data_IF_739863701377
#
_entry.id   IF_739863701377
#
_cell.length_a   1.000
_cell.length_b   1.000
_cell.length_c   1.000
_cell.angle_alpha   90.00
_cell.angle_beta   90.00
_cell.angle_gamma   90.00
#
_symmetry.space_group_name_H-M   'P 1'
#
loop_
_entity.id
_entity.type
_entity.pdbx_description
1 polymer ?
#
# COMPACT_ATOMS: atom_id res chain seq x y z
N UNK A 1 27.20 43.70 72.01
CA UNK A 1 28.46 42.64 71.04
C UNK A 1 27.12 42.00 69.87
N UNK A 2 27.77 42.03 68.73
CA UNK A 2 27.13 41.26 67.84
C UNK A 2 25.58 41.09 67.43
N UNK A 3 25.12 40.96 66.40
CA UNK A 3 25.03 41.57 64.97
C UNK A 3 24.10 41.21 64.33
N UNK A 4 23.71 42.20 63.41
CA UNK A 4 23.07 42.01 62.12
C UNK A 4 21.57 41.58 61.62
N UNK A 5 20.36 43.29 61.86
CA UNK A 5 20.06 43.00 60.89
C UNK A 5 18.63 42.19 59.81
N UNK A 6 17.58 42.24 60.14
CA UNK A 6 16.94 43.14 58.70
C UNK A 6 16.91 42.77 57.39
N UNK A 7 15.61 42.50 56.91
CA UNK A 7 14.20 43.17 56.61
C UNK A 7 13.38 41.93 55.49
N UNK A 8 12.30 41.45 55.75
CA UNK A 8 11.14 41.87 55.62
C UNK A 8 10.36 42.84 54.15
N UNK A 9 9.50 41.90 53.97
CA UNK A 9 8.67 42.52 52.54
C UNK A 9 8.94 42.07 51.45
N UNK A 10 7.86 42.36 50.73
CA UNK A 10 6.25 42.17 50.23
C UNK A 10 5.80 41.63 48.92
N UNK A 11 4.84 41.04 49.08
CA UNK A 11 4.07 40.57 48.05
C UNK A 11 2.95 42.05 47.27
N UNK A 12 3.07 42.20 45.91
CA UNK A 12 2.13 42.41 45.07
C UNK A 12 1.74 42.15 43.17
N UNK A 13 0.64 41.54 43.15
CA UNK A 13 0.47 41.67 41.80
C UNK A 13 0.12 43.09 41.10
N UNK A 14 0.50 43.15 40.13
CA UNK A 14 -0.89 44.23 39.30
C UNK A 14 -0.84 43.71 38.07
N UNK A 15 -1.79 43.84 37.79
CA UNK A 15 -2.38 43.38 36.16
C UNK A 15 -2.40 45.01 35.44
N UNK A 16 -2.23 45.41 33.97
CA UNK A 16 -2.92 46.42 33.53
C UNK A 16 -2.49 46.50 31.74
N UNK A 17 -3.34 45.93 31.02
CA UNK A 17 -3.78 46.66 29.77
C UNK A 17 -3.12 47.38 28.51
N UNK A 18 -3.32 47.33 27.54
CA UNK A 18 -2.72 47.99 26.35
C UNK A 18 -2.53 47.67 25.22
N UNK A 19 -4.02 47.72 24.37
CA UNK A 19 -3.82 47.34 22.83
C UNK A 19 -3.86 49.07 22.19
N UNK A 20 -3.89 49.27 21.26
CA UNK A 20 -3.99 50.75 20.58
C UNK A 20 -3.46 50.88 19.16
N UNK A 21 -4.14 51.23 18.24
CA UNK A 21 -4.24 51.40 16.68
C UNK A 21 -4.06 52.22 16.25
N UNK A 22 -3.21 52.38 14.87
CA UNK A 22 -3.36 53.29 13.99
C UNK A 22 -2.07 54.47 13.94
N UNK A 23 -1.52 54.78 13.56
CA UNK A 23 -1.52 55.98 12.47
C UNK A 23 -0.47 55.82 11.04
N UNK A 24 -1.36 55.85 10.30
CA UNK A 24 -1.09 56.90 8.97
C UNK A 24 0.08 57.88 8.77
N UNK A 25 1.47 58.50 7.80
CA UNK A 25 1.30 58.10 6.75
C UNK A 25 2.28 59.02 6.41
N UNK A 26 3.85 58.86 5.78
CA UNK A 26 4.21 59.55 4.61
C UNK A 26 5.21 58.52 3.83
N UNK A 27 5.43 58.86 2.32
CA UNK A 27 5.45 58.19 1.19
C UNK A 27 7.33 58.60 0.80
N UNK A 28 7.74 57.52 0.57
CA UNK A 28 8.78 57.92 -0.78
C UNK A 28 8.43 57.00 -1.58
N UNK A 29 8.03 57.20 -2.83
CA UNK A 29 7.93 56.45 -4.28
C UNK A 29 9.27 56.01 -4.65
N UNK A 30 9.66 54.57 -5.05
CA UNK A 30 10.61 53.83 -5.75
C UNK A 30 10.24 52.63 -6.18
N UNK A 31 10.07 52.70 -7.65
CA UNK A 31 10.58 51.74 -8.17
C UNK A 31 9.26 50.69 -8.43
N UNK A 32 8.47 50.72 -9.44
CA UNK A 32 7.95 48.93 -9.44
C UNK A 32 8.91 47.42 -9.56
N UNK A 33 9.02 46.94 -8.63
CA UNK A 33 8.82 45.35 -9.03
C UNK A 33 7.15 45.15 -8.14
N UNK A 34 6.43 44.94 -8.87
CA UNK A 34 4.92 43.84 -8.12
C UNK A 34 5.67 43.23 -8.11
N UNK A 35 6.23 42.46 -6.72
CA UNK A 35 6.58 40.96 -6.38
C UNK A 35 5.40 40.70 -6.55
N UNK A 36 4.91 39.43 -7.35
CA UNK A 36 3.91 38.33 -7.16
C UNK A 36 4.12 37.62 -6.04
N UNK A 37 3.01 38.62 -4.75
CA UNK A 37 3.32 37.57 -4.34
C UNK A 37 2.51 36.09 -4.16
N UNK A 38 3.63 35.25 -4.25
CA UNK A 38 3.24 33.87 -5.35
C UNK A 38 2.40 33.43 -4.23
N UNK A 39 1.37 33.50 -3.95
CA UNK A 39 0.25 33.31 -2.76
C UNK A 39 0.43 31.47 -2.93
N UNK A 40 1.41 31.58 -1.86
CA UNK A 40 2.31 30.21 -1.29
C UNK A 40 1.29 29.25 -1.52
N UNK A 41 0.90 28.54 -2.11
CA UNK A 41 0.28 27.13 -2.05
C UNK A 41 0.21 26.15 -0.88
N UNK A 42 -0.39 26.62 -0.49
CA UNK A 42 -0.14 25.62 0.94
C UNK A 42 -0.44 24.30 0.71
N UNK A 43 0.90 23.89 1.13
CA UNK A 43 1.27 22.34 0.47
C UNK A 43 0.27 21.23 0.45
N UNK A 44 -0.41 20.80 -0.42
CA UNK A 44 -1.85 19.95 -0.40
C UNK A 44 -0.88 18.78 -0.22
N UNK A 45 -2.42 17.90 0.79
CA UNK A 45 -2.18 16.64 1.02
C UNK A 45 -2.61 15.68 -0.26
N UNK A 46 -1.77 14.57 -0.15
CA UNK A 46 -1.47 13.92 -1.74
C UNK A 46 -2.97 13.53 -1.97
N UNK A 47 -3.96 13.10 -1.08
CA UNK A 47 -5.21 12.71 -1.51
C UNK A 47 -6.30 13.47 -1.72
N UNK A 48 -6.00 14.86 -1.71
CA UNK A 48 -6.77 16.67 -2.29
C UNK A 48 -6.18 16.53 -3.69
N UNK A 49 -4.83 16.04 -4.34
CA UNK A 49 -4.72 16.36 -5.57
C UNK A 49 -5.86 15.36 -6.04
N UNK A 50 -6.25 15.93 -7.70
CA UNK A 50 -6.58 15.87 -8.64
C UNK A 50 -5.52 14.43 -9.33
N UNK A 51 -5.91 13.44 -10.18
CA UNK A 51 -5.78 12.39 -10.89
C UNK A 51 -4.27 12.84 -11.48
N UNK A 52 -4.32 13.47 -12.26
CA UNK A 52 -3.29 14.45 -13.26
C UNK A 52 -2.34 14.76 -12.37
N UNK A 53 -2.48 15.34 -10.75
CA UNK A 53 -1.19 15.73 -10.31
C UNK A 53 -0.64 14.84 -9.77
N UNK A 54 -1.88 13.49 -9.16
CA UNK A 54 -1.17 12.04 -8.13
C UNK A 54 -0.18 11.18 -9.58
N UNK A 55 -0.52 11.28 -10.65
CA UNK A 55 0.03 10.52 -11.98
C UNK A 55 1.76 11.03 -11.60
N UNK A 56 1.44 12.69 -11.51
CA UNK A 56 3.23 12.96 -11.30
C UNK A 56 4.08 13.00 -10.37
N UNK A 57 3.31 12.06 -9.42
CA UNK A 57 3.64 11.92 -7.81
C UNK A 57 4.84 10.41 -8.41
N UNK A 58 5.92 10.40 -8.61
CA UNK A 58 6.48 8.57 -8.70
C UNK A 58 6.82 8.62 -7.74
N UNK A 59 6.70 6.90 -7.52
CA UNK A 59 6.96 6.29 -6.05
C UNK A 59 7.77 5.21 -6.72
N UNK A 60 9.02 5.38 -5.31
CA UNK A 60 10.08 3.79 -6.08
C UNK A 60 10.45 2.99 -3.92
N UNK A 61 9.97 1.87 -4.64
CA UNK A 61 10.69 1.26 -3.26
C UNK A 61 11.56 0.84 -3.15
N UNK A 62 12.70 0.60 -2.26
CA UNK A 62 14.15 0.57 -2.02
C UNK A 62 13.88 -0.69 -0.94
N UNK A 63 14.45 -2.13 -0.93
CA UNK A 63 15.04 -2.91 0.56
C UNK A 63 16.14 -2.80 0.86
N UNK A 64 16.48 -2.21 2.04
CA UNK A 64 17.52 -1.97 2.45
C UNK A 64 17.83 -3.37 3.02
N UNK A 65 18.89 -4.37 3.16
CA UNK A 65 19.53 -5.12 3.64
C UNK A 65 20.19 -4.71 5.12
N UNK A 66 20.09 -4.77 6.16
CA UNK A 66 20.63 -5.15 7.33
C UNK A 66 21.22 -6.56 7.14
N UNK A 67 22.73 -6.72 6.72
CA UNK A 67 23.06 -8.35 7.62
C UNK A 67 23.45 -9.30 8.33
N UNK A 68 22.34 -8.58 9.39
CA UNK A 68 23.08 -9.66 11.11
C UNK A 68 20.99 -10.13 11.20
N UNK A 69 20.32 -10.05 10.21
CA UNK A 69 18.84 -10.13 10.92
C UNK A 69 18.17 -10.43 9.40
N UNK A 70 17.27 -11.40 10.26
CA UNK A 70 16.39 -12.49 9.13
C UNK A 70 15.13 -11.40 8.57
N UNK A 71 15.25 -10.01 8.51
CA UNK A 71 14.31 -9.24 8.54
C UNK A 71 14.46 -7.73 8.16
N UNK A 72 13.62 -7.60 6.68
CA UNK A 72 13.91 -6.62 5.70
C UNK A 72 13.18 -5.28 5.61
N UNK A 73 14.42 -3.82 5.82
CA UNK A 73 13.73 -2.61 6.01
C UNK A 73 13.17 -2.31 4.63
N UNK A 74 11.87 -1.60 4.33
CA UNK A 74 11.55 -1.06 3.14
C UNK A 74 11.66 0.31 2.95
N UNK A 75 12.17 1.30 2.26
CA UNK A 75 12.57 2.38 1.89
C UNK A 75 11.42 2.95 1.14
N UNK A 76 10.93 4.20 0.94
CA UNK A 76 10.40 4.83 -0.15
C UNK A 76 10.62 6.45 -0.34
N UNK A 77 11.04 5.58 -1.73
CA UNK A 77 11.39 7.38 -2.27
C UNK A 77 10.21 8.02 -3.30
N UNK A 78 9.69 9.57 -2.82
CA UNK A 78 8.94 9.95 -3.36
C UNK A 78 9.18 11.12 -4.25
N UNK A 79 9.33 11.14 -5.33
CA UNK A 79 9.88 12.36 -6.45
C UNK A 79 8.00 13.19 -6.98
N UNK A 80 7.96 14.06 -6.61
CA UNK A 80 7.42 14.95 -6.83
C UNK A 80 7.52 15.73 -8.15
N UNK A 81 7.05 15.29 -9.26
CA UNK A 81 7.02 16.37 -10.64
C UNK A 81 6.03 17.46 -10.69
N UNK A 82 5.02 17.59 -9.99
CA UNK A 82 3.74 18.77 -10.01
C UNK A 82 4.67 19.82 -9.64
N UNK A 83 3.99 21.04 -10.15
CA UNK A 83 4.55 22.19 -9.84
C UNK A 83 3.84 22.68 -8.22
N UNK A 84 3.19 21.94 -7.75
CA UNK A 84 2.69 22.30 -5.75
C UNK A 84 3.33 21.54 -5.06
N UNK A 85 3.72 22.19 -3.80
CA UNK A 85 4.45 20.88 -2.85
C UNK A 85 3.00 20.16 -2.18
N UNK A 86 3.57 19.23 -1.92
CA UNK A 86 2.77 18.10 -1.52
C UNK A 86 3.01 17.33 0.27
N UNK A 87 2.00 17.71 0.45
CA UNK A 87 2.32 16.66 2.28
C UNK A 87 1.35 15.14 1.85
N UNK A 88 2.75 14.57 3.15
CA UNK A 88 2.03 12.76 3.34
C UNK A 88 2.07 12.94 4.71
N UNK A 89 1.49 12.30 5.80
CA UNK A 89 1.50 11.44 6.91
C UNK A 89 1.75 10.62 6.79
N UNK A 90 3.39 10.17 7.80
CA UNK A 90 3.87 9.32 7.32
C UNK A 90 3.49 8.00 8.12
N UNK A 91 2.63 7.77 9.18
CA UNK A 91 1.62 7.03 9.92
C UNK A 91 0.43 6.74 9.09
N UNK A 92 0.56 6.91 7.59
CA UNK A 92 -0.59 6.49 6.79
C UNK A 92 -0.30 5.94 5.18
N UNK A 93 1.07 5.02 5.51
CA UNK A 93 1.59 4.16 5.12
C UNK A 93 1.28 2.98 4.93
N UNK A 94 1.14 1.68 4.28
CA UNK A 94 0.55 0.40 4.91
C UNK A 94 1.29 -0.30 3.59
N UNK A 95 2.00 -1.37 4.05
CA UNK A 95 2.46 -2.63 2.90
C UNK A 95 1.13 -3.73 2.98
N UNK A 96 0.89 -3.88 1.85
CA UNK A 96 -0.16 -4.72 1.37
C UNK A 96 0.20 -5.92 0.70
N UNK A 97 -0.55 -7.14 0.56
CA UNK A 97 -0.52 -8.13 0.09
C UNK A 97 -2.20 -8.56 -0.94
N UNK A 98 -2.58 -7.77 -1.48
CA UNK A 98 -3.94 -7.81 -2.25
C UNK A 98 -4.77 -6.94 -0.99
N UNK A 99 -5.39 -7.63 -0.44
CA UNK A 99 -6.32 -6.75 0.49
C UNK A 99 -5.90 -6.93 1.72
N UNK A 100 -4.47 -7.72 2.26
CA UNK A 100 -4.30 -8.13 3.43
C UNK A 100 -3.18 -7.20 3.67
N UNK A 101 -3.49 -6.13 4.91
CA UNK A 101 -2.13 -5.64 5.34
C UNK A 101 -1.53 -6.15 5.85
N UNK A 102 0.45 -6.00 5.73
CA UNK A 102 0.96 -7.22 6.44
C UNK A 102 2.54 -6.25 6.87
N UNK A 103 2.23 -4.51 6.55
CA UNK A 103 3.20 -4.05 7.80
C UNK A 103 2.44 -2.42 7.69
N UNK A 104 2.50 -1.95 8.80
CA UNK A 104 1.88 0.10 8.86
C UNK A 104 3.27 0.49 8.95
N UNK A 105 3.35 2.01 8.87
CA UNK A 105 4.83 2.70 8.82
C UNK A 105 5.13 3.02 10.04
N UNK A 106 6.27 2.69 10.69
CA UNK A 106 6.88 2.79 11.73
C UNK A 106 7.10 4.48 11.92
N UNK A 107 6.99 5.02 10.69
CA UNK A 107 7.74 6.19 10.50
C UNK A 107 6.43 7.61 10.58
N UNK A 108 6.45 8.45 11.90
CA UNK A 108 5.37 9.78 12.10
C UNK A 108 5.96 10.59 11.70
N UNK A 109 4.67 11.85 11.51
CA UNK A 109 4.75 13.28 11.71
C UNK A 109 4.34 13.53 10.08
N UNK A 110 4.42 14.43 9.35
CA UNK A 110 4.65 15.09 7.95
C UNK A 110 5.52 15.01 7.19
N UNK A 111 5.72 14.85 6.17
CA UNK A 111 6.71 14.64 5.31
C UNK A 111 5.77 16.11 3.98
N UNK A 112 6.45 17.22 4.20
CA UNK A 112 6.57 17.81 2.57
C UNK A 112 7.49 17.41 1.41
N UNK A 113 6.85 17.11 0.49
CA UNK A 113 8.19 17.16 -0.80
C UNK A 113 7.31 18.28 -1.67
N UNK A 114 9.00 18.99 -2.13
CA UNK A 114 8.32 20.59 -2.78
C UNK A 114 8.02 20.11 -4.10
N UNK A 115 7.49 20.97 -4.52
CA UNK A 115 7.58 20.80 -6.56
C UNK A 115 8.63 20.72 -7.07
N UNK A 116 9.18 19.95 -7.94
CA UNK A 116 10.04 19.34 -8.48
C UNK A 116 11.41 19.03 -7.52
N UNK A 117 11.05 18.35 -6.30
CA UNK A 117 11.51 18.00 -6.04
C UNK A 117 11.88 15.77 -5.34
N UNK A 118 12.21 15.50 -4.76
CA UNK A 118 12.93 14.01 -4.51
C UNK A 118 12.73 14.00 -2.97
N UNK A 119 12.25 13.07 -1.99
CA UNK A 119 12.61 13.02 -0.80
C UNK A 119 12.48 11.36 -0.86
N UNK A 120 13.34 10.63 0.19
CA UNK A 120 13.52 9.56 0.44
C UNK A 120 12.93 9.42 2.39
N UNK A 121 11.90 8.61 2.45
CA UNK A 121 11.70 8.28 3.53
C UNK A 121 12.48 6.40 3.63
N UNK A 122 13.64 6.59 4.73
CA UNK A 122 14.17 5.60 4.64
C UNK A 122 13.73 4.62 5.70
N UNK A 123 13.79 3.52 5.73
CA UNK A 123 12.39 2.31 7.22
C UNK A 123 11.22 3.21 7.27
N UNK A 124 11.08 3.04 5.89
CA UNK A 124 9.28 2.95 6.11
C UNK A 124 8.25 1.86 6.55
N UNK A 125 8.84 0.84 6.09
CA UNK A 125 8.55 -0.55 7.32
C UNK A 125 9.54 -1.17 7.49
N UNK A 126 9.75 -1.52 8.82
CA UNK A 126 10.63 -2.61 9.55
C UNK A 126 10.29 -3.62 10.15
N UNK A 127 10.91 -4.61 10.37
CA UNK A 127 10.61 -6.04 10.42
C UNK A 127 10.10 -7.18 8.95
N UNK A 128 9.83 -6.39 7.89
CA UNK A 128 9.46 -7.19 7.03
C UNK A 128 10.15 -8.25 6.84
N UNK A 129 9.27 -9.50 7.16
CA UNK A 129 9.83 -10.93 6.96
C UNK A 129 10.15 -11.42 5.28
N UNK A 130 11.38 -12.22 4.86
CA UNK A 130 11.41 -12.80 4.00
C UNK A 130 9.93 -13.26 2.91
N UNK A 131 9.25 -13.88 3.90
CA UNK A 131 8.03 -15.13 3.65
C UNK A 131 6.98 -13.76 2.80
N UNK A 132 7.08 -12.58 3.63
CA UNK A 132 5.88 -11.44 2.60
C UNK A 132 6.74 -10.88 1.63
N UNK A 133 7.95 -10.83 1.65
CA UNK A 133 8.29 -10.30 0.33
C UNK A 133 9.14 -11.32 -0.62
N UNK A 134 8.46 -13.12 -0.35
CA UNK A 134 8.67 -13.57 -1.60
C UNK A 134 7.08 -14.39 -1.58
N UNK A 135 6.19 -13.84 -1.11
CA UNK A 135 4.59 -14.28 -1.59
C UNK A 135 4.22 -13.50 -2.67
N UNK A 136 4.98 -11.99 -2.93
CA UNK A 136 4.51 -11.28 -4.41
C UNK A 136 3.37 -10.03 -4.13
N UNK A 137 2.99 -10.01 -5.40
CA UNK A 137 1.86 -9.01 -5.31
C UNK A 137 1.76 -7.97 -4.19
N UNK A 138 2.75 -7.84 -3.74
CA UNK A 138 2.94 -6.71 -2.43
C UNK A 138 2.64 -5.20 -3.14
N UNK A 139 1.97 -4.49 -2.52
CA UNK A 139 1.76 -2.93 -2.84
C UNK A 139 1.71 -2.04 -1.70
N UNK A 140 2.14 -0.72 -1.92
CA UNK A 140 1.97 0.74 -0.66
C UNK A 140 1.14 1.36 -1.09
N UNK A 141 0.15 1.03 -0.04
CA UNK A 141 -1.68 1.89 0.14
C UNK A 141 -1.05 3.36 1.36
N UNK A 142 -1.54 3.89 0.84
CA UNK A 142 -1.44 5.56 1.39
C UNK A 142 -2.87 5.94 1.96
N UNK A 143 -3.50 5.85 3.15
CA UNK A 143 -4.74 6.30 3.57
C UNK A 143 -5.52 5.27 3.52
N UNK A 144 -5.98 4.55 2.38
CA UNK A 144 -6.67 3.54 1.69
C UNK A 144 -6.42 2.83 0.76
N UNK A 145 -7.32 1.82 0.32
CA UNK A 145 -7.13 1.39 -1.22
C UNK A 145 -7.33 1.73 -2.07
N UNK A 146 -8.15 2.85 -2.13
CA UNK A 146 -8.26 4.04 -3.26
C UNK A 146 -6.95 4.83 -3.65
N UNK A 147 -5.92 4.85 -2.75
CA UNK A 147 -4.59 5.44 -3.27
C UNK A 147 -3.32 4.31 -2.74
N UNK A 148 -3.30 3.23 -3.66
CA UNK A 148 -2.10 2.51 -4.21
C UNK A 148 -1.54 3.49 -4.42
N UNK A 149 0.13 3.15 -4.12
CA UNK A 149 1.06 4.70 -4.63
C UNK A 149 1.88 3.78 -5.21
N UNK A 150 2.42 2.84 -4.84
CA UNK A 150 3.92 1.99 -5.38
C UNK A 150 2.88 0.63 -5.43
N UNK A 151 3.21 -0.30 -6.49
CA UNK A 151 3.90 -1.98 -6.49
C UNK A 151 5.48 -1.79 -5.96
N UNK A 152 5.13 -2.60 -5.38
CA UNK A 152 6.61 -3.19 -4.55
C UNK A 152 7.53 -4.05 -5.82
N UNK A 153 8.37 -4.19 -6.02
CA UNK A 153 9.35 -5.11 -7.01
C UNK A 153 10.77 -4.91 -6.69
N UNK A 154 11.64 -5.82 -5.87
CA UNK A 154 12.58 -5.68 -5.77
C UNK A 154 13.50 -6.89 -6.52
N UNK A 155 13.35 -7.07 -7.39
CA UNK A 155 13.70 -8.24 -8.57
C UNK A 155 14.18 -9.32 -7.85
N UNK A 156 14.20 -9.91 -7.03
CA UNK A 156 14.30 -11.13 -6.22
C UNK A 156 13.48 -12.19 -6.48
N UNK A 157 12.50 -11.98 -8.04
CA UNK A 157 11.63 -13.04 -8.01
C UNK A 157 12.35 -14.39 -8.62
N UNK A 158 12.19 -15.78 -7.63
CA UNK A 158 12.10 -16.67 -8.17
C UNK A 158 11.26 -16.74 -9.42
N UNK A 159 12.02 -17.58 -10.50
CA UNK A 159 11.80 -17.59 -11.80
C UNK A 159 10.33 -18.63 -11.88
N UNK A 160 9.28 -17.92 -11.84
CA UNK A 160 8.01 -18.37 -12.22
C UNK A 160 7.17 -17.03 -12.76
N UNK A 161 6.54 -17.13 -13.69
CA UNK A 161 5.34 -16.36 -14.67
C UNK A 161 5.58 -14.93 -14.77
N UNK A 162 6.26 -14.74 -15.93
CA UNK A 162 6.12 -13.04 -16.78
C UNK A 162 4.96 -12.79 -16.80
N UNK A 163 4.41 -11.76 -16.00
CA UNK A 163 3.57 -10.83 -16.94
C UNK A 163 3.97 -9.11 -16.78
N UNK A 164 4.29 -8.98 -17.26
CA UNK A 164 4.82 -7.81 -18.09
C UNK A 164 3.12 -6.80 -18.87
N UNK A 165 2.55 -6.10 -17.84
CA UNK A 165 1.42 -5.48 -18.92
C UNK A 165 2.47 -4.54 -20.08
N UNK A 166 1.92 -4.15 -21.05
CA UNK A 166 1.94 -3.63 -22.03
C UNK A 166 2.42 -2.23 -22.22
N UNK A 167 3.72 -1.73 -22.57
CA UNK A 167 3.80 -0.31 -22.88
C UNK A 167 3.25 -0.10 -23.78
N UNK A 168 2.18 1.14 -24.32
CA UNK A 168 1.76 1.30 -25.40
C UNK A 168 2.82 2.41 -25.04
N UNK A 169 3.61 2.51 -25.97
CA UNK A 169 3.90 3.61 -27.46
C UNK A 169 4.88 3.34 -28.68
N UNK A 170 3.89 3.40 -29.57
CA UNK A 170 4.72 2.83 -30.84
C UNK A 170 5.13 4.48 -31.41
N UNK A 171 6.79 4.32 -31.79
CA UNK A 171 6.94 4.49 -33.11
C UNK A 171 8.67 4.00 -33.11
N UNK A 172 8.48 3.67 -34.47
CA UNK A 172 9.73 3.13 -35.35
C UNK A 172 11.23 4.34 -35.55
N UNK A 173 11.84 3.85 -35.17
CA UNK A 173 13.20 3.08 -36.68
C UNK A 173 14.01 2.39 -36.14
N UNK A 174 14.81 1.82 -37.48
CA UNK A 174 15.62 0.89 -37.53
C UNK A 174 17.05 1.39 -37.50
N UNK A 175 18.09 0.92 -36.74
CA UNK A 175 19.42 0.20 -37.82
C UNK A 175 19.49 -0.73 -37.24
N UNK A 176 20.24 -1.61 -37.75
CA UNK A 176 21.24 -2.58 -37.98
C UNK A 176 22.16 -2.66 -36.81
N UNK A 177 23.34 -3.31 -36.37
CA UNK A 177 24.30 -4.29 -36.85
C UNK A 177 24.85 -5.85 -36.13
N UNK A 178 25.21 -6.55 -36.62
CA UNK A 178 26.01 -7.82 -36.27
C UNK A 178 26.88 -7.58 -35.40
N UNK A 179 26.92 -8.69 -34.67
CA UNK A 179 27.35 -10.23 -35.51
C UNK A 179 27.47 -11.23 -34.81
N UNK A 180 27.56 -13.15 -35.17
CA UNK A 180 28.49 -13.57 -34.39
C UNK A 180 29.49 -14.14 -33.39
N UNK A 181 29.51 -15.53 -32.95
CA UNK A 181 29.25 -16.66 -34.07
C UNK A 181 29.54 -18.35 -33.62
N UNK A 182 28.93 -19.15 -33.54
CA UNK A 182 29.08 -20.55 -33.79
C UNK A 182 29.50 -21.38 -32.41
N UNK A 183 29.65 -22.19 -32.12
CA UNK A 183 29.69 -23.81 -32.73
C UNK A 183 29.10 -24.99 -31.87
N UNK A 184 28.37 -25.57 -32.87
CA UNK A 184 27.87 -26.98 -32.97
C UNK A 184 27.39 -27.62 -32.14
N UNK A 185 26.80 -28.79 -32.19
CA UNK A 185 26.61 -30.32 -32.55
C UNK A 185 26.88 -31.24 -31.20
N UNK A 186 26.27 -32.05 -31.06
CA UNK A 186 25.63 -33.16 -31.76
C UNK A 186 24.24 -34.24 -31.31
N UNK A 187 23.66 -34.64 -32.28
CA UNK A 187 22.84 -35.66 -31.75
C UNK A 187 23.05 -36.33 -30.20
N UNK A 188 22.64 -37.53 -29.88
CA UNK A 188 21.41 -38.57 -30.19
C UNK A 188 20.62 -39.12 -29.11
N UNK A 189 19.47 -39.62 -29.02
CA UNK A 189 18.44 -40.62 -28.44
C UNK A 189 17.87 -41.03 -27.19
N UNK A 190 16.76 -40.85 -26.77
CA UNK A 190 16.13 -42.35 -26.32
C UNK A 190 17.17 -42.87 -25.11
N UNK A 191 16.25 -42.88 -23.84
CA UNK A 191 15.10 -44.22 -23.53
C UNK A 191 14.72 -44.11 -22.40
N UNK A 192 13.11 -44.28 -21.93
CA UNK A 192 12.08 -44.46 -21.01
C UNK A 192 12.11 -45.00 -19.67
N UNK A 193 11.24 -44.36 -18.44
CA UNK A 193 10.93 -45.17 -17.61
C UNK A 193 9.76 -43.98 -16.84
N UNK A 194 8.32 -43.81 -16.94
CA UNK A 194 7.57 -44.83 -16.25
C UNK A 194 8.20 -45.04 -14.41
N UNK A 195 7.50 -44.84 -13.29
CA UNK A 195 5.81 -44.10 -13.05
C UNK A 195 6.05 -43.46 -11.96
N UNK A 196 4.48 -42.62 -11.54
CA UNK A 196 3.16 -43.12 -11.39
C UNK A 196 2.60 -41.42 -11.59
N UNK A 197 1.22 -41.35 -11.55
CA UNK A 197 0.03 -40.51 -11.51
C UNK A 197 -0.14 -40.49 -10.13
N UNK A 198 -0.92 -39.02 -9.78
CA UNK A 198 -1.76 -38.79 -8.84
C UNK A 198 -2.43 -37.07 -9.53
N UNK A 199 -3.11 -37.06 -11.03
CA UNK A 199 -4.34 -36.21 -11.72
C UNK A 199 -4.74 -35.70 -10.09
N UNK A 200 -5.23 -34.28 -10.08
CA UNK A 200 -6.55 -33.58 -9.73
C UNK A 200 -6.72 -32.50 -10.75
N UNK A 201 -7.81 -32.97 -11.75
CA UNK A 201 -7.66 -31.89 -13.20
C UNK A 201 -8.25 -30.52 -12.74
N UNK A 202 -8.04 -29.61 -13.21
CA UNK A 202 -8.36 -28.45 -13.75
C UNK A 202 -9.83 -28.57 -14.02
N UNK A 203 -10.66 -28.54 -13.83
CA UNK A 203 -12.19 -28.41 -13.82
C UNK A 203 -12.45 -26.74 -13.77
N UNK A 204 -11.79 -25.39 -14.13
CA UNK A 204 -11.83 -24.35 -14.45
C UNK A 204 -13.29 -23.91 -15.43
N UNK A 205 -14.44 -24.40 -14.68
CA UNK A 205 -15.67 -23.89 -15.89
C UNK A 205 -15.67 -23.07 -15.60
N UNK A 206 -15.73 -22.09 -16.63
CA UNK A 206 -16.24 -20.59 -17.45
C UNK A 206 -16.84 -19.93 -16.20
N UNK A 207 -15.60 -19.29 -15.62
CA UNK A 207 -16.02 -17.66 -14.91
C UNK A 207 -16.76 -17.04 -15.32
N UNK A 208 -18.06 -17.13 -14.74
CA UNK A 208 -18.81 -15.44 -15.08
C UNK A 208 -18.48 -14.51 -15.12
N UNK A 209 -18.19 -13.53 -16.17
CA UNK A 209 -17.21 -12.53 -16.07
C UNK A 209 -17.92 -11.47 -14.91
N UNK A 210 -19.45 -11.58 -14.64
CA UNK A 210 -19.60 -10.38 -13.25
C UNK A 210 -19.10 -11.41 -12.17
N UNK A 211 -18.24 -12.42 -11.70
CA UNK A 211 -18.13 -13.24 -10.14
C UNK A 211 -17.50 -12.27 -9.50
N UNK A 212 -17.70 -12.41 -8.14
CA UNK A 212 -16.96 -11.16 -7.43
C UNK A 212 -16.17 -12.32 -6.56
N UNK A 213 -16.21 -13.11 -6.64
CA UNK A 213 -15.30 -13.95 -6.03
C UNK A 213 -14.80 -15.32 -7.09
N UNK A 214 -13.69 -14.50 -7.58
CA UNK A 214 -12.90 -15.61 -8.66
C UNK A 214 -11.78 -16.87 -8.32
N UNK A 215 -11.29 -17.04 -7.24
CA UNK A 215 -10.79 -17.87 -6.39
C UNK A 215 -10.46 -18.21 -5.03
N UNK A 216 -10.23 -19.70 -4.84
CA UNK A 216 -10.83 -19.93 -3.48
C UNK A 216 -10.24 -18.78 -1.98
N UNK A 217 -8.99 -17.95 -2.19
CA UNK A 217 -8.80 -16.78 -1.22
C UNK A 217 -9.56 -15.86 -0.93
N UNK A 218 -10.29 -15.82 -2.24
CA UNK A 218 -11.63 -14.58 -2.04
C UNK A 218 -12.74 -15.26 -1.30
N UNK A 219 -13.06 -16.37 -1.46
CA UNK A 219 -14.05 -17.15 -0.72
C UNK A 219 -13.75 -17.78 0.78
N UNK A 220 -11.99 -18.10 0.77
CA UNK A 220 -11.98 -17.65 2.68
C UNK A 220 -12.06 -16.53 3.34
N UNK A 221 -11.30 -15.58 2.96
CA UNK A 221 -11.25 -14.20 2.98
C UNK A 221 -12.70 -13.99 3.37
N UNK A 222 -13.77 -13.64 2.79
CA UNK A 222 -15.47 -13.51 2.69
C UNK A 222 -15.73 -14.14 4.29
N UNK A 223 -15.37 -16.08 3.75
CA UNK A 223 -15.83 -16.49 4.95
C UNK A 223 -15.43 -16.36 6.16
N UNK A 224 -14.27 -15.61 6.68
CA UNK A 224 -13.74 -15.02 7.70
C UNK A 224 -13.85 -14.29 8.08
N UNK A 225 -14.18 -12.79 7.69
CA UNK A 225 -14.91 -11.85 7.69
C UNK A 225 -16.18 -11.97 8.38
N UNK A 226 -16.87 -12.70 7.83
CA UNK A 226 -18.37 -13.35 7.97
C UNK A 226 -18.44 -13.74 9.44
N UNK A 227 -18.14 -14.85 9.78
CA UNK A 227 -18.06 -15.97 10.91
C UNK A 227 -16.85 -15.93 11.85
N UNK A 228 -16.25 -14.72 11.86
CA UNK A 228 -14.69 -14.44 12.76
C UNK A 228 -13.42 -15.43 12.17
N UNK A 229 -12.24 -15.28 13.21
CA UNK A 229 -11.38 -15.76 12.74
C UNK A 229 -11.05 -16.85 13.12
N UNK A 230 -11.28 -18.37 12.64
CA UNK A 230 -11.39 -19.47 13.13
C UNK A 230 -9.87 -19.54 12.74
N UNK A 231 -8.81 -20.35 13.30
CA UNK A 231 -7.76 -21.42 13.21
C UNK A 231 -7.77 -22.62 12.48
N UNK A 232 -8.74 -22.96 12.41
CA UNK A 232 -8.88 -24.11 11.21
C UNK A 232 -9.31 -23.36 9.65
N UNK A 233 -8.83 -23.10 9.12
CA UNK A 233 -9.13 -23.26 7.27
C UNK A 233 -9.57 -24.45 6.82
N UNK A 234 -10.85 -24.05 6.00
CA UNK A 234 -11.78 -24.63 4.96
C UNK A 234 -10.96 -24.34 4.11
N UNK A 235 -11.05 -25.74 3.59
CA UNK A 235 -10.69 -26.27 1.74
C UNK A 235 -12.10 -25.91 0.79
N UNK A 236 -11.20 -25.13 -0.14
CA UNK A 236 -12.43 -24.40 -0.82
C UNK A 236 -12.28 -24.77 -1.83
N UNK A 237 -13.74 -25.53 -3.03
CA UNK A 237 -13.63 -26.27 -3.59
C UNK A 237 -14.64 -25.35 -4.87
N UNK A 238 -14.31 -24.69 -5.97
CA UNK A 238 -15.26 -24.29 -6.91
C UNK A 238 -16.08 -25.14 -7.37
N UNK A 239 -17.81 -24.74 -7.14
CA UNK A 239 -18.76 -25.59 -7.64
C UNK A 239 -19.69 -24.27 -8.74
N UNK A 240 -20.67 -24.67 -8.85
CA UNK A 240 -21.89 -24.13 -9.57
C UNK A 240 -22.30 -23.16 -8.43
N UNK A 241 -22.40 -22.33 -8.97
CA UNK A 241 -22.67 -20.46 -8.19
C UNK A 241 -21.67 -20.22 -7.20
N UNK A 242 -20.72 -20.69 -7.00
CA UNK A 242 -19.89 -20.29 -5.74
C UNK A 242 -18.99 -21.29 -5.64
N UNK A 243 -17.77 -21.50 -4.05
CA UNK A 243 -17.25 -22.01 -3.74
C UNK A 243 -17.69 -22.81 -2.31
N UNK A 244 -17.68 -23.78 -2.71
CA UNK A 244 -17.63 -24.73 -1.55
C UNK A 244 -16.46 -25.30 -0.40
N UNK A 245 -16.57 -24.73 0.85
CA UNK A 245 -15.52 -24.76 1.72
C UNK A 245 -15.98 -26.41 2.93
N UNK A 246 -14.75 -26.57 2.78
CA UNK A 246 -14.88 -28.36 3.96
C UNK A 246 -13.93 -28.19 4.88
N UNK A 247 -14.70 -28.19 6.23
CA UNK A 247 -13.68 -28.15 7.15
C UNK A 247 -12.96 -29.69 7.71
N UNK A 248 -12.22 -29.96 8.15
CA UNK A 248 -11.21 -31.52 8.87
C UNK A 248 -12.50 -31.78 9.97
N UNK A 249 -13.19 -31.21 10.63
CA UNK A 249 -13.92 -31.73 11.40
C UNK A 249 -15.34 -31.58 10.74
N UNK A 250 -15.63 -31.98 9.55
CA UNK A 250 -16.84 -32.16 8.91
C UNK A 250 -17.54 -30.96 8.37
N UNK A 251 -17.71 -29.44 9.09
CA UNK A 251 -17.92 -28.64 8.93
C UNK A 251 -18.10 -28.22 7.63
N UNK A 252 -19.31 -27.50 6.93
CA UNK A 252 -19.16 -27.14 5.67
C UNK A 252 -19.69 -25.83 5.60
N UNK A 253 -19.11 -24.86 4.70
CA UNK A 253 -19.51 -23.29 3.99
C UNK A 253 -19.61 -23.17 2.62
N UNK A 254 -20.53 -22.00 2.21
CA UNK A 254 -20.44 -21.61 1.27
C UNK A 254 -20.46 -20.40 0.96
N UNK A 255 -20.01 -20.04 0.18
CA UNK A 255 -19.35 -18.81 -0.65
C UNK A 255 -20.33 -18.29 -2.46
N UNK A 256 -21.01 -17.52 -2.42
CA UNK A 256 -21.40 -17.33 -3.82
C UNK A 256 -20.38 -16.27 -4.72
N UNK A 257 -20.90 -17.14 -5.73
CA UNK A 257 -20.02 -15.83 -6.97
C UNK A 257 -20.21 -14.49 -6.60
N UNK A 258 -21.56 -14.12 -6.04
CA UNK A 258 -22.33 -12.36 -5.50
C UNK A 258 -21.40 -12.06 -4.40
N UNK A 259 -20.30 -13.29 -3.50
CA UNK A 259 -19.98 -12.91 -2.03
C UNK A 259 -20.48 -12.98 -1.21
N UNK A 260 -21.91 -13.58 -1.26
CA UNK A 260 -22.61 -14.15 0.07
C UNK A 260 -22.03 -15.49 0.47
N UNK A 261 -22.17 -15.28 2.26
CA UNK A 261 -21.44 -16.42 2.56
C UNK A 261 -22.73 -17.32 3.32
N UNK A 262 -22.34 -18.68 3.58
CA UNK A 262 -23.54 -19.08 3.83
C UNK A 262 -22.86 -20.21 4.55
N UNK A 263 -22.93 -20.41 6.15
CA UNK A 263 -22.55 -21.44 7.30
C UNK A 263 -23.30 -21.46 8.38
N UNK A 264 -23.24 -22.70 8.84
CA UNK A 264 -24.40 -23.30 10.21
C UNK A 264 -25.62 -23.25 9.94
N UNK A 265 -25.82 -23.00 8.10
CA UNK A 265 -27.53 -22.52 8.41
C UNK A 265 -28.09 -21.38 8.02
N UNK A 266 -26.72 -20.62 8.48
CA UNK A 266 -27.00 -18.80 8.02
C UNK A 266 -26.54 -18.17 6.29
N UNK A 267 -27.33 -17.11 6.26
CA UNK A 267 -26.37 -16.69 4.89
C UNK A 267 -26.66 -15.07 5.63
N UNK A 268 -25.05 -14.64 5.53
CA UNK A 268 -24.32 -13.42 5.72
C UNK A 268 -24.20 -12.50 4.18
N UNK A 269 -24.63 -11.25 3.77
CA UNK A 269 -24.85 -10.93 2.40
C UNK A 269 -23.31 -10.03 2.26
N UNK A 270 -23.10 -10.19 1.26
CA UNK A 270 -21.37 -9.74 0.95
C UNK A 270 -21.85 -7.66 1.65
N UNK A 271 -22.79 -7.44 0.97
CA UNK A 271 -22.95 -6.37 1.60
C UNK A 271 -22.87 -6.05 2.80
N UNK A 272 -23.47 -6.66 3.90
CA UNK A 272 -22.93 -6.86 5.40
C UNK A 272 -22.11 -6.91 5.78
N UNK A 273 -21.14 -8.06 4.99
CA UNK A 273 -19.59 -7.92 5.50
C UNK A 273 -18.79 -6.96 5.55
N UNK A 274 -18.86 -6.41 4.18
CA UNK A 274 -17.94 -5.40 3.63
C UNK A 274 -18.44 -4.06 4.51
N UNK A 275 -19.87 -3.86 4.87
CA UNK A 275 -19.76 -2.70 5.94
C UNK A 275 -19.81 -3.36 7.19
N UNK A 276 -19.57 -4.41 7.91
CA UNK A 276 -19.11 -4.77 8.74
C UNK A 276 -17.44 -4.54 9.23
N UNK A 277 -16.87 -4.52 8.22
CA UNK A 277 -15.08 -4.30 8.04
C UNK A 277 -14.90 -2.44 8.11
N UNK A 278 -16.18 -1.62 7.76
CA UNK A 278 -15.70 -0.64 7.80
C UNK A 278 -15.71 -0.26 9.31
N UNK A 279 -16.22 -1.10 10.12
CA UNK A 279 -16.35 -0.65 11.40
C UNK A 279 -15.25 -1.83 12.75
N UNK A 280 -14.58 -1.78 12.15
CA UNK A 280 -13.51 -3.07 12.95
C UNK A 280 -13.34 -3.46 13.98
N UNK A 281 -14.65 -4.96 13.23
CA UNK A 281 -14.83 -5.75 13.60
C UNK A 281 -15.79 -7.00 12.71
N UNK A 282 -15.46 -8.30 13.14
CA UNK A 282 -16.06 -9.51 12.48
C UNK A 282 -17.68 -9.29 12.41
N UNK A 283 -18.34 -9.28 11.42
CA UNK A 283 -20.15 -9.74 11.47
C UNK A 283 -20.35 -10.09 12.64
N UNK A 284 -21.34 -10.03 13.63
CA UNK A 284 -21.46 -10.43 14.77
C UNK A 284 -22.74 -11.40 14.44
N UNK A 285 -23.06 -12.78 14.39
CA UNK A 285 -23.80 -14.07 14.49
C UNK A 285 -25.16 -13.10 14.86
#
# INVERSE_FOLDING_TARGET
MKKSLFVVGLVSLLVLTGCSTNNNSESKTSNSDTEKVSKTDSAKGYQKLGDKDKKNVKFKVTKDNDKDDQDNELSLTINNKTKKDIKFNLAKFSLMSGSDKKASSEKEGTLTVKAGQKKIIDELFEDVSNDVLNGGNLSIQYLNSDNIVAQVDLGEKAATSATSQPDTDANTSTDTSNQNNTTANTNNDQNANTDQSSNTDNSATQADSNAIVKRADQADDLYRRSNGDFSAGLNWTKVDGGWQGTGEDGGSAFVSDSGDVTAHGNTTTYSTIVNAAQNGGPVKP
#
